data_IF_891561248952
#
_entry.id   IF_891561248952
#
_cell.length_a   1.000
_cell.length_b   1.000
_cell.length_c   1.000
_cell.angle_alpha   90.00
_cell.angle_beta   90.00
_cell.angle_gamma   90.00
#
_symmetry.space_group_name_H-M   'P 1'
#
loop_
_entity.id
_entity.type
_entity.pdbx_description
1 polymer ?
#
# COMPACT_ATOMS: atom_id res chain seq x y z
N UNK A 1 -2.01 -3.29 -1.91
CA UNK A 1 -0.27 -3.60 -1.83
C UNK A 1 0.07 -2.00 -2.12
N UNK A 2 0.88 -1.89 -0.28
CA UNK A 2 0.28 -0.11 -0.60
C UNK A 2 1.29 0.57 -0.04
N UNK A 3 2.77 -0.32 0.05
CA UNK A 3 4.16 0.30 -0.35
C UNK A 3 5.26 0.05 -1.29
N UNK A 4 5.34 1.36 -1.89
CA UNK A 4 6.54 1.37 -2.91
C UNK A 4 8.28 1.86 -2.10
N UNK A 5 8.56 1.10 -1.97
CA UNK A 5 10.40 1.45 -1.26
C UNK A 5 10.74 2.31 -2.90
N UNK A 6 11.21 3.70 -2.04
CA UNK A 6 12.11 4.04 -3.26
C UNK A 6 13.13 5.01 -2.69
N UNK A 7 14.37 5.20 -2.68
CA UNK A 7 15.70 5.63 -2.16
C UNK A 7 15.01 7.56 -2.19
N UNK A 8 14.19 8.21 -2.84
CA UNK A 8 13.97 9.19 -2.80
C UNK A 8 12.11 9.48 -3.32
N UNK A 9 11.40 10.47 -2.49
CA UNK A 9 9.90 10.81 -2.82
C UNK A 9 10.01 11.69 -3.93
N UNK A 10 10.10 11.83 -4.70
CA UNK A 10 10.34 12.50 -6.48
C UNK A 10 8.67 12.40 -6.83
N UNK A 11 8.67 13.45 -7.84
CA UNK A 11 7.81 12.94 -8.97
C UNK A 11 7.25 12.12 -9.49
N UNK A 12 8.36 11.61 -10.13
CA UNK A 12 8.56 10.09 -11.07
C UNK A 12 8.23 9.22 -10.37
N UNK A 13 8.95 9.38 -9.05
CA UNK A 13 8.51 7.93 -7.64
C UNK A 13 6.98 7.82 -7.59
N UNK A 14 6.22 8.92 -7.56
CA UNK A 14 5.11 8.93 -7.08
C UNK A 14 4.20 8.51 -8.58
N UNK A 15 4.30 9.23 -9.31
CA UNK A 15 4.28 8.77 -11.24
C UNK A 15 4.40 6.94 -11.28
N UNK A 16 5.52 6.80 -11.05
CA UNK A 16 5.47 5.40 -11.27
C UNK A 16 4.60 4.45 -9.73
N UNK A 17 4.33 4.86 -9.15
CA UNK A 17 3.76 4.16 -7.85
C UNK A 17 2.27 4.18 -8.67
N UNK A 18 1.79 4.96 -8.67
CA UNK A 18 0.79 5.15 -9.48
C UNK A 18 -0.06 4.77 -10.57
N UNK A 19 0.87 4.67 -11.62
CA UNK A 19 1.16 3.89 -12.90
C UNK A 19 0.80 2.64 -12.32
N UNK A 20 1.73 2.15 -11.47
CA UNK A 20 1.57 0.75 -11.10
C UNK A 20 0.47 0.25 -10.32
N UNK A 21 -0.40 1.13 -9.74
CA UNK A 21 -1.32 0.91 -8.82
C UNK A 21 -2.57 -0.02 -9.70
N UNK A 22 -2.83 1.83 -10.88
CA UNK A 22 -3.48 1.35 -11.89
C UNK A 22 -3.98 -0.19 -12.50
N UNK A 23 -2.69 -0.41 -13.31
CA UNK A 23 -2.18 -1.43 -13.84
C UNK A 23 -2.55 -2.67 -13.18
N UNK A 24 -2.40 -2.77 -12.01
CA UNK A 24 -2.73 -4.10 -11.06
C UNK A 24 -4.04 -4.15 -10.44
N UNK A 25 -4.68 -3.41 -9.95
CA UNK A 25 -6.02 -3.29 -9.48
C UNK A 25 -7.20 -2.45 -10.58
N UNK A 26 -6.42 -1.67 -11.74
CA UNK A 26 -7.63 -1.17 -12.57
C UNK A 26 -8.03 0.08 -11.63
N UNK A 27 -8.87 0.88 -12.67
CA UNK A 27 -8.91 2.52 -12.25
C UNK A 27 -10.26 2.42 -11.59
N UNK A 28 -9.81 3.37 -10.14
CA UNK A 28 -10.67 3.21 -8.78
C UNK A 28 -11.55 4.17 -9.48
N UNK A 29 -12.94 4.17 -8.50
CA UNK A 29 -13.54 5.12 -9.02
C UNK A 29 -13.34 6.68 -8.16
N UNK A 30 -12.89 6.33 -7.01
CA UNK A 30 -12.25 6.94 -5.84
C UNK A 30 -11.16 6.82 -5.60
N UNK A 31 -10.14 7.96 -5.27
CA UNK A 31 -8.29 8.06 -5.24
C UNK A 31 -7.91 9.19 -4.12
N UNK A 32 -8.06 8.56 -3.19
CA UNK A 32 -7.72 9.45 -1.83
C UNK A 32 -5.83 9.70 -1.61
N UNK A 33 -5.60 10.51 -1.24
CA UNK A 33 -4.27 11.19 -1.30
C UNK A 33 -4.00 11.95 -0.55
N UNK A 34 -2.91 12.13 0.12
CA UNK A 34 -2.59 13.11 1.06
C UNK A 34 -2.19 14.47 0.44
N UNK A 35 -2.02 15.85 0.41
CA UNK A 35 -1.82 17.03 -0.28
C UNK A 35 -0.20 16.99 -0.46
N UNK A 36 0.50 15.86 -0.86
CA UNK A 36 1.86 16.27 -1.27
C UNK A 36 1.93 16.56 -2.52
N UNK A 37 2.99 17.66 -3.09
CA UNK A 37 2.81 18.02 -4.14
C UNK A 37 3.68 17.37 -5.57
N UNK A 38 4.04 15.96 -5.33
CA UNK A 38 4.83 15.27 -6.11
C UNK A 38 3.31 13.96 -6.18
N UNK A 39 2.33 13.85 -5.63
CA UNK A 39 1.09 12.94 -6.09
C UNK A 39 0.15 13.79 -7.03
N UNK A 40 -0.18 15.13 -6.36
CA UNK A 40 -0.61 16.19 -7.80
C UNK A 40 -0.27 16.28 -8.67
N UNK A 41 1.19 16.30 -9.08
CA UNK A 41 2.02 16.26 -10.00
C UNK A 41 1.56 14.95 -10.97
N UNK A 42 2.05 13.80 -9.90
CA UNK A 42 2.40 12.88 -10.69
C UNK A 42 0.59 12.17 -11.17
N UNK A 43 -0.92 12.39 -10.47
CA UNK A 43 -1.98 12.18 -11.13
C UNK A 43 -2.22 12.93 -12.16
N UNK A 44 -1.78 14.64 -12.32
CA UNK A 44 -2.53 15.33 -13.24
C UNK A 44 -1.75 14.79 -14.71
N UNK A 45 -0.28 14.24 -14.65
CA UNK A 45 0.10 13.87 -15.76
C UNK A 45 -0.50 12.75 -16.18
N UNK A 46 -1.20 11.77 -15.04
CA UNK A 46 -1.45 9.93 -14.98
C UNK A 46 -3.34 10.27 -15.95
N UNK A 47 -3.79 11.13 -15.64
CA UNK A 47 -4.78 11.92 -16.05
C UNK A 47 -4.78 12.13 -17.58
N UNK A 48 -3.76 12.93 -18.07
CA UNK A 48 -3.43 13.30 -19.28
C UNK A 48 -3.52 11.87 -20.35
N UNK A 49 -2.71 10.77 -19.45
CA UNK A 49 -2.46 9.57 -20.12
C UNK A 49 -3.19 8.91 -20.30
N UNK A 50 -4.47 8.54 -19.71
CA UNK A 50 -6.12 8.30 -20.02
C UNK A 50 -5.99 7.12 -18.83
N UNK A 51 -4.94 7.07 -17.47
CA UNK A 51 -5.00 6.13 -16.40
C UNK A 51 -6.02 6.53 -15.52
N UNK A 52 -7.00 7.70 -15.15
CA UNK A 52 -7.61 8.33 -13.76
C UNK A 52 -8.47 9.24 -14.29
N UNK A 53 -8.95 8.80 -15.77
CA UNK A 53 -9.79 9.91 -16.62
C UNK A 53 -11.66 10.01 -16.03
N UNK A 54 -11.79 8.82 -15.32
CA UNK A 54 -13.31 8.77 -14.45
C UNK A 54 -12.96 8.70 -13.04
N UNK A 55 -11.81 7.99 -12.44
CA UNK A 55 -11.51 8.51 -11.25
C UNK A 55 -11.78 10.26 -10.36
N UNK A 56 -12.63 10.13 -9.19
CA UNK A 56 -12.93 11.10 -8.36
C UNK A 56 -11.43 11.41 -7.66
N UNK A 57 -11.01 12.90 -7.37
CA UNK A 57 -9.54 12.56 -6.49
C UNK A 57 -10.33 13.41 -5.49
N UNK A 58 -9.85 13.25 -4.00
CA UNK A 58 -10.00 13.71 -2.73
C UNK A 58 -8.59 13.91 -1.95
N UNK A 59 -9.22 15.32 -1.30
CA UNK A 59 -7.80 15.19 -0.06
C UNK A 59 -8.36 15.38 1.67
N UNK A 60 -9.46 14.60 1.42
CA UNK A 60 -10.02 14.76 2.69
C UNK A 60 -9.28 14.25 4.32
N UNK A 61 -9.58 15.38 4.74
CA UNK A 61 -8.28 14.64 6.13
C UNK A 61 -8.71 12.96 6.78
N UNK A 62 -10.16 12.75 7.14
CA UNK A 62 -10.69 11.77 7.75
C UNK A 62 -10.10 10.62 7.18
N UNK A 63 -10.16 10.72 5.41
CA UNK A 63 -9.93 9.43 5.18
C UNK A 63 -8.53 9.23 4.85
N UNK A 64 -7.42 10.54 4.85
CA UNK A 64 -5.97 10.10 5.15
C UNK A 64 -5.73 9.74 6.71
N UNK A 65 -6.51 10.23 7.10
CA UNK A 65 -6.24 9.44 9.23
C UNK A 65 -6.34 7.78 8.73
N UNK A 66 -7.64 6.94 7.84
CA UNK A 66 -7.29 5.75 7.82
C UNK A 66 -5.90 4.93 7.33
N UNK A 67 -5.69 5.57 6.18
CA UNK A 67 -3.98 5.64 5.67
C UNK A 67 -3.50 5.21 6.52
N UNK A 68 -3.52 6.89 7.17
CA UNK A 68 -2.17 6.64 8.29
C UNK A 68 -2.27 5.53 9.23
N UNK A 69 -3.34 5.34 9.86
CA UNK A 69 -3.81 4.27 10.45
C UNK A 69 -3.64 2.78 9.88
N UNK A 70 -3.98 2.50 8.64
CA UNK A 70 -3.21 1.35 7.67
C UNK A 70 -1.51 1.05 8.41
N UNK A 71 -0.91 2.04 8.35
CA UNK A 71 0.23 2.13 7.91
C UNK A 71 0.99 2.12 9.39
N UNK A 72 0.44 2.59 10.23
CA UNK A 72 1.15 2.66 11.92
C UNK A 72 1.51 1.41 12.47
N UNK A 73 1.06 0.54 12.22
CA UNK A 73 1.80 -0.86 12.65
C UNK A 73 3.06 -1.24 12.04
N UNK A 74 2.98 -0.94 10.76
CA UNK A 74 4.45 -1.22 10.03
C UNK A 74 5.47 -0.03 10.86
N UNK A 75 4.95 1.54 10.60
CA UNK A 75 6.11 2.50 11.16
C UNK A 75 6.28 2.25 12.59
N UNK A 76 5.31 1.76 13.58
CA UNK A 76 5.73 1.20 14.78
C UNK A 76 7.25 0.69 15.05
N UNK A 77 6.76 -0.52 14.11
CA UNK A 77 7.91 -1.42 14.22
C UNK A 77 9.01 -0.81 14.08
N UNK A 78 8.85 -0.53 12.97
CA UNK A 78 10.19 0.49 11.84
C UNK A 78 10.78 1.59 13.09
N UNK A 79 10.22 2.62 13.95
CA UNK A 79 10.91 3.08 14.59
C UNK A 79 11.73 2.58 15.72
N UNK A 80 10.83 1.52 16.25
CA UNK A 80 12.01 0.27 17.24
C UNK A 80 13.05 -0.38 16.54
N UNK A 81 13.34 -0.04 15.48
CA UNK A 81 14.51 -0.96 14.64
C UNK A 81 15.63 -0.14 14.28
N UNK A 82 17.07 -0.97 13.86
CA UNK A 82 18.39 0.14 13.47
C UNK A 82 18.20 0.42 12.17
N UNK A 83 17.00 0.46 11.30
CA UNK A 83 16.51 0.39 9.97
C UNK A 83 17.09 -1.38 9.23
N UNK A 84 16.95 -1.10 8.24
CA UNK A 84 17.73 -2.10 6.99
C UNK A 84 18.57 -1.51 6.17
N UNK A 85 19.49 -2.24 6.48
CA UNK A 85 20.93 -2.26 5.50
C UNK A 85 21.07 -1.60 4.09
N UNK A 86 19.83 -2.51 3.59
CA UNK A 86 19.57 -2.67 2.02
C UNK A 86 18.17 -2.21 2.05
N UNK A 87 17.80 -1.46 0.70
CA UNK A 87 16.69 -1.38 0.01
C UNK A 87 16.34 -3.21 -0.41
N UNK A 88 16.96 -3.57 -0.87
CA UNK A 88 16.54 -4.97 -1.36
C UNK A 88 16.06 -5.89 0.03
N UNK A 89 16.47 -5.74 1.28
CA UNK A 89 16.08 -6.28 2.33
C UNK A 89 15.25 -5.69 2.70
N UNK A 90 14.83 -4.40 2.60
CA UNK A 90 13.49 -3.61 3.34
C UNK A 90 12.53 -3.99 2.73
N UNK A 91 12.59 -3.77 1.46
CA UNK A 91 11.63 -3.96 0.30
C UNK A 91 11.35 -5.91 0.57
N UNK A 92 11.70 -6.61 0.82
CA UNK A 92 11.51 -8.12 0.81
C UNK A 92 10.99 -8.37 2.15
N UNK A 93 11.43 -7.47 3.35
CA UNK A 93 11.02 -7.85 4.49
C UNK A 93 8.72 -6.89 4.22
N UNK A 94 8.72 -5.44 3.89
CA UNK A 94 7.78 -5.06 3.93
C UNK A 94 7.11 -5.83 3.00
N UNK A 95 7.46 -6.26 1.74
CA UNK A 95 6.42 -7.54 1.61
C UNK A 95 5.86 -8.74 2.31
N UNK A 96 6.72 -8.98 2.67
CA UNK A 96 6.41 -10.12 3.83
C UNK A 96 5.31 -9.91 4.81
N UNK A 97 5.17 -8.29 5.33
CA UNK A 97 4.33 -7.87 6.49
C UNK A 97 3.17 -7.32 5.15
N UNK A 98 2.97 -7.18 4.22
CA UNK A 98 1.70 -6.29 3.84
C UNK A 98 1.42 -8.01 3.29
N UNK A 99 1.67 -9.22 3.04
CA UNK A 99 1.21 -10.36 2.62
C UNK A 99 0.48 -11.02 3.88
N UNK A 100 1.40 -11.14 4.78
CA UNK A 100 0.33 -11.13 6.65
C UNK A 100 -0.80 -10.30 6.98
N UNK A 101 -0.51 -9.01 6.35
CA UNK A 101 -1.69 -7.90 6.83
C UNK A 101 -2.57 -8.24 5.79
N UNK A 102 -2.54 -8.89 4.31
CA UNK A 102 -3.31 -9.04 3.49
C UNK A 102 -4.38 -10.34 3.87
N UNK A 103 -3.63 -11.33 4.28
CA UNK A 103 -4.19 -12.49 4.68
C UNK A 103 -5.13 -12.35 5.86
N UNK A 104 -4.54 -11.59 6.77
CA UNK A 104 -5.59 -11.13 8.06
C UNK A 104 -6.26 -10.31 7.85
N UNK A 105 -6.37 -9.45 6.79
CA UNK A 105 -8.04 -8.64 6.05
C UNK A 105 -8.65 -9.43 5.81
N UNK A 106 -7.96 -10.11 4.70
CA UNK A 106 -9.25 -11.03 4.00
C UNK A 106 -9.63 -12.36 5.14
N UNK A 107 -9.19 -13.03 5.94
CA UNK A 107 -10.07 -13.82 7.11
C UNK A 107 -10.59 -13.07 8.13
N UNK A 108 -10.34 -11.87 8.19
CA UNK A 108 -11.07 -10.70 8.80
C UNK A 108 -12.74 -10.52 8.13
N UNK A 109 -12.43 -10.19 6.65
CA UNK A 109 -13.62 -10.01 5.81
C UNK A 109 -14.58 -11.30 6.04
N UNK A 110 -14.04 -12.14 5.96
CA UNK A 110 -14.90 -13.72 5.78
C UNK A 110 -15.57 -14.33 7.08
N UNK A 111 -14.93 -14.30 8.12
CA UNK A 111 -15.62 -14.33 9.53
C UNK A 111 -15.25 -13.08 10.42
N UNK A 112 -16.66 -13.40 11.23
CA UNK A 112 -16.67 -12.66 12.35
C UNK A 112 -16.03 -12.63 13.77
N UNK A 113 -15.62 -13.94 14.57
CA UNK A 113 -14.97 -14.64 15.51
C UNK A 113 -13.54 -15.65 14.88
N UNK A 114 -12.94 -15.22 14.05
CA UNK A 114 -11.76 -15.61 13.52
C UNK A 114 -10.34 -15.62 14.60
N UNK A 115 -10.09 -16.64 14.80
CA UNK A 115 -8.41 -17.10 15.42
C UNK A 115 -7.59 -16.75 14.31
N UNK A 116 -6.67 -15.60 14.31
CA UNK A 116 -5.94 -15.23 13.46
C UNK A 116 -4.26 -16.02 13.97
N UNK A 117 -3.60 -17.19 13.13
CA UNK A 117 -2.17 -17.22 13.35
C UNK A 117 -1.79 -17.56 11.85
N UNK A 118 -0.52 -16.14 11.96
CA UNK A 118 0.09 -16.29 10.84
C UNK A 118 1.24 -17.59 10.19
N UNK A 119 1.82 -18.23 11.20
CA UNK A 119 1.74 -19.45 11.01
C UNK A 119 0.60 -20.60 10.34
N UNK A 120 -0.39 -21.06 10.48
CA UNK A 120 -1.21 -21.69 10.04
C UNK A 120 -1.64 -21.08 8.75
N UNK A 121 -1.78 -20.11 8.52
CA UNK A 121 -1.99 -19.39 7.15
C UNK A 121 -1.41 -19.05 6.04
N UNK A 122 0.35 -19.25 6.44
CA UNK A 122 1.21 -19.30 5.94
C UNK A 122 1.15 -21.12 5.41
N UNK A 123 1.44 -21.77 6.03
CA UNK A 123 1.03 -23.44 6.02
C UNK A 123 0.13 -23.78 5.38
N UNK A 124 -1.32 -23.43 5.13
CA UNK A 124 -2.12 -23.40 3.98
C UNK A 124 -1.99 -22.99 2.73
N UNK A 125 -1.18 -21.63 2.85
CA UNK A 125 -0.92 -20.76 1.88
C UNK A 125 0.22 -21.83 0.50
N UNK A 126 1.13 -22.52 1.32
CA UNK A 126 1.87 -22.97 1.08
C UNK A 126 1.52 -24.97 0.28
N UNK A 127 0.71 -24.99 1.24
CA UNK A 127 -0.08 -26.62 0.81
C UNK A 127 -0.73 -26.34 -0.30
N UNK A 128 -1.65 -25.33 -0.49
CA UNK A 128 -2.74 -24.96 -1.95
C UNK A 128 -1.48 -24.33 -3.11
N UNK A 129 -0.75 -24.53 -2.87
CA UNK A 129 0.19 -23.46 -4.05
C UNK A 129 1.08 -24.41 -5.13
#
# INVERSE_FOLDING_TARGET
>A
MDFQLRKTRDHQAAYVFMKRLVKHFEEPTVLTTDRAPALLCALKKLKKHGFYSHTKHCTIKHFNNLIEQDHRHLKRRFVKSAGFQTIRHASRTIKGIETIQALYKQRRSLQTDFVFSAYNELQQLFATA
#
